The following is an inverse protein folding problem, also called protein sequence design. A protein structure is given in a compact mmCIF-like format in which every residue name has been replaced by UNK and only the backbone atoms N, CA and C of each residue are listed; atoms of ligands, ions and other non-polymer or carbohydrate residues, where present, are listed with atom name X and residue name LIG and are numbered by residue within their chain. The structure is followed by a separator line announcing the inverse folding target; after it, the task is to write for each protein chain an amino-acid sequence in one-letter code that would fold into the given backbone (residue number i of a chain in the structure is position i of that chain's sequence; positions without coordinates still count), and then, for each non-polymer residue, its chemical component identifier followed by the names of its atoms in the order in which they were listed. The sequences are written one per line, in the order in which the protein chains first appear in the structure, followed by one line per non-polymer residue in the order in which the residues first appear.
data_IF_121975027624
#
_entry.id   IF_121975027624
#
_cell.length_a   1.000
_cell.length_b   1.000
_cell.length_c   1.000
_cell.angle_alpha   90.00
_cell.angle_beta   90.00
_cell.angle_gamma   90.00
#
_symmetry.space_group_name_H-M   'P 1'
#
loop_
_entity.id
_entity.type
_entity.pdbx_description
1 polymer ?
#
# COMPACT_ATOMS: atom_id res chain seq x y z
N UNK A 1 21.93 6.34 -2.36
CA UNK A 1 21.48 7.75 -2.89
C UNK A 1 22.66 8.91 -2.47
N UNK A 2 23.12 9.16 -1.33
CA UNK A 2 23.89 9.97 -1.17
C UNK A 2 25.32 9.98 -1.98
N UNK A 3 25.87 8.86 -1.59
CA UNK A 3 26.80 7.93 -2.22
C UNK A 3 26.74 8.12 -3.78
N UNK A 4 25.74 7.95 -4.63
CA UNK A 4 25.61 7.56 -6.13
C UNK A 4 25.35 9.55 -6.52
N UNK A 5 25.03 10.19 -5.64
CA UNK A 5 24.71 12.08 -5.65
C UNK A 5 26.28 12.35 -5.67
N UNK A 6 27.28 12.05 -4.65
CA UNK A 6 28.79 12.41 -4.46
C UNK A 6 29.50 11.92 -6.10
N UNK A 7 29.02 10.43 -6.26
CA UNK A 7 29.97 10.50 -7.75
C UNK A 7 29.10 11.24 -9.22
N UNK A 8 28.11 11.35 -8.83
CA UNK A 8 27.48 11.94 -10.22
C UNK A 8 27.89 13.59 -10.29
N UNK A 9 27.71 14.41 -8.70
CA UNK A 9 27.98 15.57 -8.77
C UNK A 9 30.14 16.06 -8.54
N UNK A 10 30.60 15.08 -8.34
CA UNK A 10 32.26 15.12 -8.87
C UNK A 10 32.38 14.94 -10.71
N UNK A 11 31.30 14.14 -11.03
CA UNK A 11 31.51 14.02 -12.25
C UNK A 11 30.65 15.11 -13.27
N UNK A 12 30.14 15.59 -12.89
CA UNK A 12 29.90 16.82 -13.29
C UNK A 12 30.79 18.10 -13.00
N UNK A 13 31.13 18.29 -11.79
CA UNK A 13 32.37 18.99 -11.61
C UNK A 13 33.17 18.97 -11.24
N UNK A 14 34.48 18.43 -11.77
CA UNK A 14 35.95 18.38 -11.14
C UNK A 14 36.20 19.14 -10.38
N UNK A 15 35.79 20.28 -10.46
CA UNK A 15 36.93 21.07 -9.47
C UNK A 15 36.38 21.72 -7.96
N UNK A 16 35.22 21.31 -7.97
CA UNK A 16 34.60 21.46 -6.99
C UNK A 16 34.94 20.80 -5.40
N UNK A 17 35.36 19.42 -5.43
CA UNK A 17 35.68 18.42 -4.21
C UNK A 17 36.90 17.81 -4.49
N UNK A 18 38.17 17.77 -3.91
CA UNK A 18 39.29 16.81 -3.99
C UNK A 18 38.35 15.26 -4.62
N UNK A 19 38.04 14.41 -4.02
CA UNK A 19 37.07 13.37 -4.35
C UNK A 19 35.82 13.26 -3.86
N UNK A 20 35.55 12.06 -4.38
CA UNK A 20 33.81 12.12 -4.23
C UNK A 20 33.46 12.02 -2.72
N UNK A 21 34.37 11.63 -2.03
CA UNK A 21 34.20 11.23 -0.79
C UNK A 21 33.92 12.65 0.25
N UNK A 22 34.79 13.30 -0.24
CA UNK A 22 34.59 14.78 0.46
C UNK A 22 33.32 15.28 0.25
N UNK A 23 32.61 15.14 -1.40
CA UNK A 23 31.29 15.20 -2.00
C UNK A 23 30.19 14.91 -0.83
N UNK A 24 30.21 13.79 -0.44
CA UNK A 24 29.55 12.35 0.32
C UNK A 24 29.51 13.40 1.81
N UNK A 25 30.63 13.39 2.39
CA UNK A 25 30.82 13.79 3.79
C UNK A 25 30.41 15.31 4.07
N UNK A 26 30.27 16.23 2.93
CA UNK A 26 29.30 17.41 3.14
C UNK A 26 27.72 17.81 2.88
N UNK A 27 27.86 16.26 2.03
CA UNK A 27 26.10 15.85 1.71
C UNK A 27 25.83 15.77 3.18
N UNK A 28 25.90 14.62 4.05
CA UNK A 28 25.68 14.32 5.06
C UNK A 28 25.58 15.25 6.00
N UNK A 29 26.55 16.11 5.96
CA UNK A 29 27.07 17.48 7.35
C UNK A 29 25.66 18.50 7.00
N UNK A 30 25.09 18.50 5.52
CA UNK A 30 24.03 18.89 4.98
C UNK A 30 22.63 19.07 5.50
N UNK A 31 22.41 17.56 5.27
CA UNK A 31 21.38 16.64 5.90
C UNK A 31 21.03 17.09 7.52
N UNK A 32 22.47 16.56 7.96
CA UNK A 32 22.21 16.94 9.48
C UNK A 32 22.12 18.40 9.89
N UNK A 33 22.45 19.21 8.98
CA UNK A 33 22.26 20.88 9.70
C UNK A 33 21.19 20.72 9.45
N UNK A 34 20.67 20.95 8.50
CA UNK A 34 18.81 20.77 7.92
C UNK A 34 17.77 20.44 8.86
N UNK A 35 18.35 18.84 9.35
CA UNK A 35 17.12 18.40 10.70
C UNK A 35 18.11 19.12 11.75
N UNK A 36 19.03 19.51 12.37
CA UNK A 36 19.15 20.55 13.38
C UNK A 36 18.75 21.80 13.53
N UNK A 37 18.51 22.19 12.41
CA UNK A 37 18.18 23.77 12.28
C UNK A 37 16.75 23.64 12.30
N UNK A 38 16.47 22.56 11.75
CA UNK A 38 14.62 23.24 11.37
C UNK A 38 13.27 21.94 11.84
N UNK A 39 13.82 21.12 12.72
CA UNK A 39 13.16 20.01 13.35
C UNK A 39 13.02 20.71 14.95
N UNK A 40 11.63 20.83 14.91
CA UNK A 40 10.84 21.09 16.25
C UNK A 40 11.23 20.43 17.67
N UNK A 41 11.47 19.66 17.31
CA UNK A 41 11.83 18.67 18.55
C UNK A 41 13.33 19.38 19.01
N UNK A 42 14.18 19.85 18.17
CA UNK A 42 15.56 20.19 19.00
C UNK A 42 15.24 21.73 19.30
N UNK A 43 15.05 21.82 20.85
CA UNK A 43 14.73 23.03 21.59
C UNK A 43 15.70 24.17 21.53
N UNK A 44 17.25 23.59 22.29
CA UNK A 44 17.96 24.32 22.05
C UNK A 44 19.15 23.34 21.59
N UNK A 45 20.28 24.47 21.67
CA UNK A 45 21.88 24.32 21.16
C UNK A 45 21.72 23.86 19.93
N UNK A 46 21.41 24.61 19.36
CA UNK A 46 20.96 24.85 17.51
C UNK A 46 22.54 24.44 16.67
N UNK A 47 23.09 24.08 16.03
CA UNK A 47 24.28 24.25 15.81
C UNK A 47 24.69 25.96 14.99
N UNK A 48 25.92 26.47 15.61
CA UNK A 48 25.96 28.07 14.63
C UNK A 48 26.71 27.48 13.73
N UNK A 49 26.71 28.38 13.10
CA UNK A 49 27.58 28.98 11.42
C UNK A 49 29.14 28.48 11.96
N UNK A 50 29.57 28.97 13.40
CA UNK A 50 31.27 28.88 13.37
C UNK A 50 31.04 27.44 13.90
N UNK A 51 29.75 26.34 14.70
CA UNK A 51 30.41 25.39 15.06
C UNK A 51 30.32 24.34 13.82
N UNK A 52 29.21 24.80 12.53
CA UNK A 52 29.49 24.08 11.10
C UNK A 52 30.28 23.61 10.88
N UNK A 53 31.17 25.28 10.62
CA UNK A 53 32.53 25.31 10.12
C UNK A 53 33.62 24.34 11.01
N UNK A 54 33.61 24.28 12.06
CA UNK A 54 34.28 23.67 12.57
C UNK A 54 34.26 21.84 12.71
N UNK A 55 33.23 21.98 12.58
CA UNK A 55 33.05 20.48 12.26
C UNK A 55 33.00 19.66 11.26
N UNK A 56 33.36 20.46 10.15
CA UNK A 56 33.75 20.56 8.76
C UNK A 56 35.25 20.26 8.74
N UNK A 57 36.03 21.00 9.59
CA UNK A 57 37.43 20.84 9.30
C UNK A 57 37.52 19.24 8.19
N UNK A 58 38.92 19.83 7.81
CA UNK A 58 39.63 18.41 7.62
C UNK A 58 39.28 17.52 6.25
N UNK A 59 37.87 18.04 6.14
CA UNK A 59 37.00 16.78 5.22
C UNK A 59 37.64 16.52 4.03
N UNK A 60 38.45 17.60 3.51
CA UNK A 60 38.91 17.24 2.16
C UNK A 60 40.27 16.67 2.11
N UNK A 61 40.68 15.82 2.08
CA UNK A 61 41.56 14.36 2.15
C UNK A 61 42.63 15.40 3.46
N UNK A 62 42.14 15.25 4.32
CA UNK A 62 42.61 16.34 5.62
C UNK A 62 43.23 17.83 5.18
N UNK A 63 42.99 18.29 4.15
CA UNK A 63 42.66 19.93 3.90
C UNK A 63 41.19 20.46 4.40
N UNK A 64 41.66 21.56 5.16
CA UNK A 64 40.14 22.24 5.13
C UNK A 64 39.40 22.94 3.90
N UNK A 65 37.89 22.89 3.79
CA UNK A 65 37.57 23.38 2.54
C UNK A 65 37.40 24.68 2.63
N UNK A 66 37.16 25.73 1.87
CA UNK A 66 36.98 27.23 2.35
C UNK A 66 35.77 27.99 3.52
N UNK A 67 36.09 28.68 4.00
CA UNK A 67 35.66 28.57 4.99
C UNK A 67 34.19 29.72 4.62
N UNK A 68 34.45 30.34 3.56
CA UNK A 68 33.17 31.14 2.85
C UNK A 68 31.79 30.19 1.97
N UNK A 69 32.84 29.33 1.97
CA UNK A 69 32.20 28.51 1.28
C UNK A 69 30.55 27.32 1.85
N UNK A 70 31.75 27.35 3.27
CA UNK A 70 31.04 26.36 4.40
C UNK A 70 30.01 27.70 5.02
N UNK A 71 30.08 28.90 5.11
CA UNK A 71 29.31 30.18 5.59
C UNK A 71 28.37 30.19 5.13
N UNK A 72 28.36 30.19 3.38
CA UNK A 72 27.33 30.15 2.03
C UNK A 72 26.09 29.08 2.33
N UNK A 73 26.64 27.71 3.00
CA UNK A 73 25.63 26.70 2.43
C UNK A 73 25.03 26.87 4.06
N UNK A 74 25.52 27.14 5.15
CA UNK A 74 24.74 27.49 6.62
C UNK A 74 23.72 28.74 6.37
N UNK A 75 24.25 29.73 5.34
CA UNK A 75 23.16 30.62 5.67
C UNK A 75 22.17 30.22 4.51
N UNK A 76 22.30 29.57 3.73
CA UNK A 76 20.96 28.97 2.33
C UNK A 76 20.26 28.16 3.59
N UNK A 77 20.69 27.00 4.21
CA UNK A 77 19.96 26.07 4.91
C UNK A 77 19.08 26.19 5.55
N UNK A 78 19.84 27.75 6.50
CA UNK A 78 19.42 28.35 7.82
C UNK A 78 18.17 29.14 6.73
N UNK A 79 18.54 29.58 5.99
CA UNK A 79 17.49 30.51 5.27
C UNK A 79 15.84 29.65 4.43
N UNK A 80 16.30 28.68 3.72
CA UNK A 80 15.48 27.50 3.29
C UNK A 80 15.75 26.32 3.22
N UNK A 81 14.57 25.81 4.22
CA UNK A 81 14.55 24.66 4.96
C UNK A 81 14.46 24.02 3.22
N UNK A 82 15.59 22.20 3.41
CA UNK A 82 15.33 20.96 2.63
C UNK A 82 13.82 19.90 2.62
N UNK A 83 13.19 20.31 1.75
CA UNK A 83 12.28 19.41 1.88
C UNK A 83 12.37 17.93 1.76
N UNK A 84 12.41 17.10 2.31
CA UNK A 84 12.71 16.23 2.23
C UNK A 84 11.07 15.36 2.08
N UNK A 85 11.26 15.16 0.96
CA UNK A 85 9.65 14.55 0.78
C UNK A 85 9.99 12.72 1.50
N UNK A 86 8.99 12.59 2.44
CA UNK A 86 8.86 11.04 3.60
C UNK A 86 9.26 11.74 4.82
N UNK A 87 9.87 12.24 5.00
CA UNK A 87 10.10 13.48 6.86
C UNK A 87 9.33 14.08 7.31
N UNK A 88 8.04 14.23 6.27
CA UNK A 88 6.81 15.32 7.19
C UNK A 88 6.32 14.68 8.80
N UNK A 89 7.24 15.13 9.73
CA UNK A 89 6.26 15.81 10.96
C UNK A 89 5.48 16.78 10.39
N UNK A 90 3.89 16.39 10.47
CA UNK A 90 3.32 17.16 10.04
C UNK A 90 2.92 18.19 11.14
N UNK A 91 3.00 19.29 11.03
CA UNK A 91 2.94 20.65 12.31
C UNK A 91 1.38 20.33 12.65
N UNK A 92 1.66 20.72 13.80
CA UNK A 92 0.63 20.49 14.74
C UNK A 92 -0.74 20.88 15.17
N UNK A 93 -0.95 21.61 14.00
CA UNK A 93 -2.10 23.07 14.42
C UNK A 93 -3.37 23.33 13.40
N UNK A 94 -3.78 21.84 12.48
CA UNK A 94 -4.33 21.65 11.51
C UNK A 94 -5.15 20.50 11.67
N UNK A 95 -5.39 19.90 12.70
CA UNK A 95 -5.69 18.47 13.15
C UNK A 95 -6.47 18.24 14.30
N UNK A 96 -6.99 19.40 14.81
CA UNK A 96 -7.46 18.71 15.87
C UNK A 96 -9.04 18.56 15.68
N UNK A 97 -9.76 18.39 14.27
CA UNK A 97 -10.92 17.80 13.79
C UNK A 97 -10.39 16.35 12.99
N UNK A 98 -10.90 15.42 13.97
CA UNK A 98 -10.75 14.21 13.65
C UNK A 98 -9.58 13.23 14.21
N UNK A 99 -9.09 12.70 14.98
CA UNK A 99 -8.26 11.88 15.15
C UNK A 99 -9.09 10.59 16.21
N UNK A 100 -9.31 9.78 15.84
CA UNK A 100 -9.96 8.10 16.46
C UNK A 100 -9.39 8.01 17.19
N UNK A 101 -10.04 7.64 18.45
CA UNK A 101 -9.23 6.64 19.48
C UNK A 101 -8.17 5.27 18.93
N UNK A 102 -8.78 4.89 17.29
CA UNK A 102 -8.45 3.67 16.97
C UNK A 102 -7.02 4.30 16.03
N UNK A 103 -7.07 5.61 16.03
CA UNK A 103 -5.69 5.94 14.91
C UNK A 103 -4.63 6.18 15.51
N UNK A 104 -4.84 6.80 16.99
CA UNK A 104 -3.62 6.52 18.01
C UNK A 104 -3.28 5.63 18.25
N UNK A 105 -4.38 4.28 18.61
CA UNK A 105 -3.90 3.01 18.71
C UNK A 105 -2.87 2.24 17.22
N UNK A 106 -3.57 2.49 16.34
CA UNK A 106 -2.51 2.31 15.36
C UNK A 106 -1.30 2.66 15.07
N UNK A 107 -0.87 3.79 15.74
CA UNK A 107 0.47 4.59 15.33
C UNK A 107 1.03 3.99 16.33
N UNK A 108 0.64 3.58 17.98
CA UNK A 108 1.47 2.99 18.91
C UNK A 108 1.56 1.83 18.69
N UNK A 109 0.74 1.14 17.66
CA UNK A 109 1.44 -0.47 16.97
C UNK A 109 2.41 -0.41 16.03
N UNK A 110 2.22 1.19 15.14
CA UNK A 110 3.18 1.06 13.75
C UNK A 110 4.69 1.53 15.40
N UNK A 111 4.71 2.37 15.71
CA UNK A 111 6.26 2.57 16.29
C UNK A 111 6.36 1.26 17.38
N UNK A 112 5.70 0.58 18.21
CA UNK A 112 5.70 -0.74 18.71
C UNK A 112 6.84 -1.81 17.22
N UNK A 113 5.97 -1.93 16.24
CA UNK A 113 6.95 -2.80 15.38
C UNK A 113 8.10 -2.34 14.92
N UNK A 114 8.02 -0.82 14.67
CA UNK A 114 9.44 -0.38 14.34
C UNK A 114 10.76 -0.12 15.14
N UNK A 115 10.15 -0.26 16.63
CA UNK A 115 11.10 -0.41 17.67
C UNK A 115 11.79 -2.02 17.94
N UNK A 116 10.58 -2.58 17.76
CA UNK A 116 11.27 -4.35 17.64
C UNK A 116 11.67 -4.63 16.65
N UNK A 117 11.77 -3.97 15.51
CA UNK A 117 12.12 -4.41 14.14
C UNK A 117 13.89 -3.79 14.49
N UNK A 118 14.26 -2.39 15.17
CA UNK A 118 15.28 -2.03 15.26
C UNK A 118 16.28 -2.62 16.37
N UNK A 119 15.56 -3.38 17.07
CA UNK A 119 16.19 -4.28 18.30
C UNK A 119 16.55 -5.54 18.08
N UNK A 120 15.68 -5.80 16.77
CA UNK A 120 16.25 -7.16 16.23
C UNK A 120 17.17 -7.33 15.26
N UNK A 121 17.31 -6.25 14.79
CA UNK A 121 18.45 -5.64 13.41
C UNK A 121 19.64 -5.58 14.58
N UNK A 122 19.86 -5.01 15.83
CA UNK A 122 20.55 -4.75 16.54
C UNK A 122 21.31 -6.04 16.77
N UNK A 123 20.61 -6.83 17.47
CA UNK A 123 20.88 -8.22 18.14
C UNK A 123 21.40 -8.79 17.03
N UNK A 124 20.63 -9.23 15.61
CA UNK A 124 21.65 -9.84 14.21
C UNK A 124 22.99 -9.17 13.87
N UNK A 125 22.84 -7.76 14.50
CA UNK A 125 24.63 -7.13 13.96
C UNK A 125 25.54 -7.55 15.06
N UNK A 126 25.03 -7.58 16.42
CA UNK A 126 25.71 -8.37 17.65
C UNK A 126 26.17 -9.88 16.92
N UNK A 127 25.43 -10.71 16.65
CA UNK A 127 25.34 -11.84 16.50
C UNK A 127 26.31 -12.20 15.56
N UNK A 128 26.18 -11.18 14.46
CA UNK A 128 27.15 -11.55 13.23
C UNK A 128 28.53 -11.06 13.41
N UNK A 129 29.16 -10.68 14.19
CA UNK A 129 30.23 -9.96 15.33
C UNK A 129 30.98 -11.15 16.35
N UNK A 130 29.74 -12.24 16.79
CA UNK A 130 30.36 -13.28 17.94
C UNK A 130 30.20 -14.40 17.43
N UNK A 131 30.98 -14.59 15.91
CA UNK A 131 31.64 -16.03 15.77
C UNK A 131 30.48 -16.39 14.52
N UNK A 132 30.25 -15.57 13.43
CA UNK A 132 29.79 -16.24 12.29
C UNK A 132 29.93 -14.82 10.99
N UNK A 133 31.23 -14.97 10.35
CA UNK A 133 31.13 -14.21 9.20
C UNK A 133 30.27 -14.72 8.29
N UNK A 134 29.31 -13.78 7.87
CA UNK A 134 28.43 -13.92 7.13
C UNK A 134 29.00 -13.29 5.72
N UNK A 135 30.36 -14.19 4.85
CA UNK A 135 30.94 -13.32 3.48
C UNK A 135 29.55 -13.01 2.65
N UNK A 136 29.21 -12.04 2.61
CA UNK A 136 28.68 -11.79 1.42
C UNK A 136 29.63 -10.84 0.68
N UNK A 137 30.06 -11.80 -0.50
CA UNK A 137 30.74 -10.86 -1.96
C UNK A 137 30.54 -11.91 -2.98
N UNK A 138 29.08 -11.94 -3.45
CA UNK A 138 29.04 -12.31 -5.44
C UNK A 138 29.09 -13.91 -4.86
N UNK A 139 27.51 -14.09 -5.42
CA UNK A 139 26.66 -14.99 -5.79
C UNK A 139 26.98 -15.75 -4.88
N UNK A 140 25.06 -16.22 -4.25
CA UNK A 140 24.32 -17.10 -3.75
C UNK A 140 24.89 -18.20 -2.53
N UNK A 141 25.43 -17.80 -1.63
CA UNK A 141 25.73 -18.12 -0.51
C UNK A 141 23.90 -18.68 -0.33
N UNK A 142 23.57 -19.64 -0.10
CA UNK A 142 22.69 -20.11 0.54
C UNK A 142 22.54 -20.05 1.64
N UNK A 143 21.43 -18.83 2.28
CA UNK A 143 21.38 -18.45 3.83
C UNK A 143 20.79 -19.95 4.08
N UNK A 144 21.54 -20.65 5.24
CA UNK A 144 20.55 -21.62 5.83
C UNK A 144 18.87 -21.96 5.80
N UNK A 145 18.07 -22.84 5.29
CA UNK A 145 17.03 -22.79 5.92
C UNK A 145 16.94 -22.74 7.83
N UNK A 146 17.97 -23.20 8.13
CA UNK A 146 17.55 -23.20 9.60
C UNK A 146 17.54 -21.68 10.05
N UNK A 147 18.13 -20.94 9.72
CA UNK A 147 18.57 -19.29 9.88
C UNK A 147 17.04 -18.70 9.52
N UNK A 148 16.38 -19.12 8.23
CA UNK A 148 15.28 -18.54 8.14
C UNK A 148 14.11 -18.83 8.83
N UNK A 149 14.03 -20.12 9.28
CA UNK A 149 13.33 -20.70 10.21
C UNK A 149 12.76 -20.03 10.88
N UNK A 150 14.53 -19.77 12.15
CA UNK A 150 14.17 -19.50 13.69
C UNK A 150 13.70 -17.62 13.24
N UNK A 151 14.68 -17.39 12.37
CA UNK A 151 13.63 -15.62 11.93
C UNK A 151 12.32 -15.69 11.68
N UNK A 152 11.81 -16.56 11.02
CA UNK A 152 10.33 -16.58 10.50
C UNK A 152 9.37 -17.11 12.15
N UNK A 153 10.11 -17.93 12.72
CA UNK A 153 9.25 -18.01 14.26
C UNK A 153 9.50 -17.18 15.12
N UNK A 154 10.12 -16.23 15.07
CA UNK A 154 9.83 -15.10 15.99
C UNK A 154 8.59 -13.73 15.17
N UNK A 155 8.44 -13.84 13.71
CA UNK A 155 7.77 -12.47 13.25
C UNK A 155 6.71 -13.25 12.47
N UNK A 156 6.11 -14.29 12.43
CA UNK A 156 4.88 -14.93 12.14
C UNK A 156 3.85 -14.55 12.17
N UNK A 157 4.00 -14.61 14.00
CA UNK A 157 2.36 -14.32 14.48
C UNK A 157 2.50 -12.66 14.64
N UNK A 158 2.97 -11.60 14.23
CA UNK A 158 2.56 -10.34 14.15
C UNK A 158 2.17 -10.33 12.73
N UNK A 159 2.55 -10.75 11.35
CA UNK A 159 2.38 -11.06 10.26
C UNK A 159 0.66 -11.79 10.39
N UNK A 160 0.34 -12.68 10.96
CA UNK A 160 -0.92 -13.22 11.21
C UNK A 160 -1.59 -12.01 12.01
N UNK A 161 -1.27 -11.48 13.15
CA UNK A 161 -2.26 -10.46 13.52
C UNK A 161 -2.44 -9.62 12.71
N UNK A 162 -1.47 -8.76 12.08
CA UNK A 162 -1.91 -7.83 11.14
C UNK A 162 -2.49 -7.92 9.58
N UNK A 163 -2.39 -9.48 9.46
CA UNK A 163 -3.31 -9.72 8.26
C UNK A 163 -4.87 -10.26 8.47
N UNK A 164 -4.97 -10.64 9.99
CA UNK A 164 -6.34 -10.84 10.59
C UNK A 164 -7.25 -9.40 10.94
N UNK A 165 -6.02 -8.38 11.48
CA UNK A 165 -6.75 -7.41 11.50
C UNK A 165 -7.38 -6.65 10.49
N UNK A 166 -6.33 -6.47 9.17
CA UNK A 166 -6.92 -5.78 7.74
C UNK A 166 -7.92 -6.91 7.09
N UNK A 167 -7.84 -7.95 7.28
CA UNK A 167 -8.85 -8.79 6.49
C UNK A 167 -10.02 -8.94 6.53
N UNK A 168 -10.37 -8.92 8.32
CA UNK A 168 -11.81 -8.92 8.93
C UNK A 168 -11.95 -8.05 9.11
N UNK A 169 -11.02 -6.48 8.90
CA UNK A 169 -11.80 -5.37 9.09
C UNK A 169 -12.87 -4.60 7.79
N UNK A 170 -13.93 -4.17 8.08
CA UNK A 170 -14.60 -3.86 6.94
C UNK A 170 -14.46 -2.37 6.00
N UNK A 171 -13.76 -1.65 6.79
CA UNK A 171 -13.58 -0.38 6.62
C UNK A 171 -11.53 -0.27 5.90
N UNK A 172 -11.24 -1.70 6.28
CA UNK A 172 -10.25 -1.18 5.39
C UNK A 172 -9.66 -1.59 4.10
N UNK A 173 -8.79 -0.85 3.33
CA UNK A 173 -8.71 0.11 2.16
C UNK A 173 -8.54 -1.27 1.10
N UNK A 174 -8.77 -1.20 -0.01
CA UNK A 174 -9.06 -2.39 -1.16
C UNK A 174 -7.31 -2.57 -1.27
N UNK A 175 -6.24 -1.72 -1.99
CA UNK A 175 -4.88 -2.08 -1.62
C UNK A 175 -4.30 -2.77 -0.85
N UNK A 176 -4.79 -2.75 0.43
CA UNK A 176 -4.09 -3.12 1.79
C UNK A 176 -4.45 -4.33 2.07
N UNK A 177 -5.70 -4.33 1.44
CA UNK A 177 -6.33 -6.16 1.28
C UNK A 177 -5.76 -6.98 0.42
N UNK A 178 -5.91 -6.22 -0.43
CA UNK A 178 -4.74 -7.13 -1.82
C UNK A 178 -3.41 -7.52 -1.57
N UNK A 179 -2.71 -6.54 -0.58
CA UNK A 179 -1.41 -6.74 -0.25
C UNK A 179 -1.63 -7.66 0.78
N UNK A 180 -2.08 -7.55 1.96
CA UNK A 180 -2.41 -8.76 2.85
C UNK A 180 -2.68 -9.91 2.31
N UNK A 181 -3.42 -10.12 1.33
CA UNK A 181 -3.24 -11.39 0.73
C UNK A 181 -2.24 -12.11 -0.14
N UNK A 182 -1.60 -11.19 -0.88
CA UNK A 182 -0.29 -11.47 -0.91
C UNK A 182 0.61 -11.81 0.16
N UNK A 183 0.14 -11.11 1.19
CA UNK A 183 1.23 -11.66 2.29
C UNK A 183 1.09 -12.86 2.83
N UNK A 184 -0.51 -13.36 2.87
CA UNK A 184 -0.65 -14.90 3.47
C UNK A 184 -0.30 -15.88 2.29
N UNK A 185 -0.45 -15.43 1.11
CA UNK A 185 0.32 -16.25 -0.06
C UNK A 185 1.57 -16.66 0.37
N UNK A 186 2.54 -15.51 0.43
CA UNK A 186 3.96 -15.58 0.32
C UNK A 186 4.23 -16.75 2.41
N UNK A 187 3.45 -16.29 3.30
CA UNK A 187 3.47 -16.70 4.42
C UNK A 187 3.87 -18.40 4.36
N UNK A 188 2.31 -18.45 3.95
CA UNK A 188 1.74 -20.25 3.53
C UNK A 188 2.96 -21.10 2.67
N UNK A 189 3.38 -20.27 1.38
CA UNK A 189 4.09 -21.10 1.22
C UNK A 189 5.61 -21.42 1.78
N UNK A 190 5.84 -20.18 2.44
CA UNK A 190 7.19 -19.74 3.45
C UNK A 190 7.16 -21.42 4.12
N UNK A 191 5.81 -21.30 5.04
CA UNK A 191 6.08 -21.87 5.76
C UNK A 191 5.53 -23.84 5.51
N UNK A 192 5.29 -23.83 4.02
CA UNK A 192 5.51 -24.86 3.33
C UNK A 192 6.96 -25.50 3.03
N UNK A 193 7.77 -24.34 2.65
CA UNK A 193 9.14 -25.09 2.40
C UNK A 193 9.98 -24.91 3.80
N UNK A 194 9.66 -24.09 4.69
CA UNK A 194 10.71 -24.32 5.77
C UNK A 194 10.17 -25.83 6.97
N UNK A 195 9.12 -25.96 6.49
CA UNK A 195 8.47 -27.56 7.42
C UNK A 195 7.68 -27.00 8.48
N UNK A 196 7.19 -25.83 8.76
CA UNK A 196 6.20 -24.96 9.59
C UNK A 196 4.84 -25.65 9.96
N UNK A 197 4.59 -26.39 10.56
CA UNK A 197 3.30 -26.93 10.64
C UNK A 197 1.83 -26.29 11.02
N UNK A 198 2.72 -25.80 12.33
CA UNK A 198 1.35 -24.88 13.43
C UNK A 198 1.45 -23.18 12.29
N UNK A 199 1.94 -23.08 12.28
CA UNK A 199 2.29 -21.50 11.82
C UNK A 199 1.44 -21.42 10.31
N UNK A 200 1.89 -22.71 9.40
CA UNK A 200 0.71 -23.20 8.32
C UNK A 200 -0.43 -23.01 8.13
N UNK A 201 -0.74 -23.90 9.85
CA UNK A 201 -2.28 -24.08 10.17
C UNK A 201 -2.98 -22.60 9.98
N UNK A 202 -2.31 -22.20 11.13
CA UNK A 202 -2.74 -20.79 11.35
C UNK A 202 -2.94 -19.93 10.44
N UNK A 203 -1.94 -19.65 8.97
CA UNK A 203 -2.30 -18.94 7.74
C UNK A 203 -3.29 -19.45 7.12
N UNK A 204 -3.51 -21.00 6.77
CA UNK A 204 -4.45 -21.72 6.30
C UNK A 204 -5.93 -21.37 6.80
N UNK A 205 -6.05 -21.30 8.17
CA UNK A 205 -7.38 -21.16 9.22
C UNK A 205 -7.93 -19.31 8.60
N UNK A 206 -6.75 -18.42 8.89
CA UNK A 206 -7.33 -17.40 8.34
C UNK A 206 -7.91 -17.08 6.78
N UNK A 207 -6.61 -17.56 6.17
CA UNK A 207 -7.08 -17.85 4.23
C UNK A 207 -8.43 -18.15 3.81
N UNK A 208 -9.01 -19.53 4.92
CA UNK A 208 -10.29 -20.09 5.01
C UNK A 208 -11.40 -19.10 5.70
N UNK A 209 -11.15 -18.46 6.60
CA UNK A 209 -12.46 -17.73 6.75
C UNK A 209 -12.31 -16.49 5.86
N UNK A 210 -11.48 -16.05 5.14
CA UNK A 210 -11.22 -14.83 4.30
C UNK A 210 -12.54 -15.50 3.19
N UNK A 211 -12.34 -16.87 2.56
CA UNK A 211 -13.11 -17.25 1.91
C UNK A 211 -14.60 -17.81 2.52
N UNK A 212 -14.85 -18.14 3.52
CA UNK A 212 -15.90 -18.25 3.69
C UNK A 212 -16.95 -16.88 3.91
N UNK A 213 -15.92 -15.51 4.19
CA UNK A 213 -16.67 -14.32 3.93
C UNK A 213 -16.81 -14.16 2.85
N UNK A 214 -15.97 -14.34 1.82
CA UNK A 214 -16.59 -14.19 0.73
C UNK A 214 -17.78 -14.83 0.15
N UNK A 215 -17.82 -16.38 0.30
CA UNK A 215 -18.93 -17.15 -0.07
C UNK A 215 -20.10 -16.87 0.61
N UNK A 216 -20.23 -16.08 2.13
CA UNK A 216 -21.60 -15.91 2.81
C UNK A 216 -22.30 -14.90 1.92
N UNK A 217 -22.07 -13.54 1.89
CA UNK A 217 -21.88 -12.88 0.98
C UNK A 217 -23.07 -13.00 -0.60
N UNK A 218 -22.48 -14.33 -0.70
CA UNK A 218 -23.04 -14.91 -2.33
C UNK A 218 -24.27 -15.86 -2.11
N UNK A 219 -24.85 -16.25 -1.02
CA UNK A 219 -25.51 -16.99 -0.14
C UNK A 219 -26.45 -15.82 0.39
N UNK A 220 -26.49 -14.83 0.82
CA UNK A 220 -27.74 -13.90 1.13
C UNK A 220 -28.33 -13.16 -0.05
N UNK A 221 -27.71 -13.28 -1.00
CA UNK A 221 -28.48 -12.68 -2.72
C UNK A 221 -29.16 -14.04 -3.12
N UNK A 222 -29.07 -15.30 -2.74
CA UNK A 222 -30.02 -16.58 -3.15
C UNK A 222 -30.94 -16.97 -2.31
N UNK A 223 -31.07 -16.63 -0.96
CA UNK A 223 -32.11 -17.62 -0.29
C UNK A 223 -33.47 -16.44 0.14
N UNK A 224 -33.94 -16.33 -0.96
CA UNK A 224 -35.31 -15.86 -1.05
C UNK A 224 -36.30 -17.42 -0.89
N UNK A 225 -35.96 -18.06 -1.77
CA UNK A 225 -36.15 -19.65 -2.24
C UNK A 225 -35.45 -21.24 -2.26
N UNK A 226 -35.04 -21.56 -1.20
CA UNK A 226 -34.87 -22.95 -0.76
C UNK A 226 -34.15 -23.00 0.84
N UNK A 227 -35.20 -22.76 1.62
CA UNK A 227 -35.45 -23.49 3.02
C UNK A 227 -36.36 -25.23 2.72
N UNK A 228 -35.74 -26.10 1.57
CA UNK A 228 -36.29 -27.07 2.26
C UNK A 228 -35.32 -28.37 2.00
N UNK A 229 -34.97 -29.23 3.14
CA UNK A 229 -34.22 -30.37 2.85
C UNK A 229 -33.12 -30.75 2.02
N UNK A 230 -31.94 -30.67 2.92
CA UNK A 230 -30.26 -31.07 2.54
C UNK A 230 -30.12 -32.12 3.68
N UNK A 231 -29.54 -33.33 3.25
CA UNK A 231 -28.91 -34.64 3.56
C UNK A 231 -27.38 -34.01 4.13
N UNK A 232 -27.42 -34.52 5.56
CA UNK A 232 -25.78 -34.28 6.45
C UNK A 232 -24.71 -34.38 5.75
N UNK A 233 -25.08 -36.18 4.69
CA UNK A 233 -24.27 -36.37 4.50
C UNK A 233 -23.28 -35.31 3.13
N UNK A 234 -24.76 -35.18 2.54
CA UNK A 234 -24.60 -34.15 1.33
C UNK A 234 -23.44 -32.90 1.82
N UNK A 235 -24.15 -32.54 2.33
CA UNK A 235 -23.21 -31.03 2.79
C UNK A 235 -21.92 -31.75 3.37
N UNK A 236 -21.16 -32.62 4.60
CA UNK A 236 -20.37 -32.67 4.70
C UNK A 236 -18.79 -33.30 3.33
N UNK A 237 -19.56 -33.71 2.33
CA UNK A 237 -18.96 -34.19 0.82
C UNK A 237 -18.89 -32.94 0.22
N UNK A 238 -19.65 -32.25 0.36
CA UNK A 238 -19.68 -30.22 -0.18
C UNK A 238 -18.49 -29.63 0.32
N UNK A 239 -18.70 -29.63 1.57
CA UNK A 239 -17.72 -28.93 2.68
C UNK A 239 -16.50 -29.69 2.34
N UNK A 240 -16.02 -30.76 1.71
CA UNK A 240 -15.05 -31.24 1.85
C UNK A 240 -14.17 -31.17 0.73
N UNK A 241 -15.84 -31.38 -0.41
CA UNK A 241 -14.80 -30.07 -1.59
C UNK A 241 -14.34 -29.35 -1.41
N UNK A 242 -14.93 -27.83 -0.69
CA UNK A 242 -14.75 -26.64 -1.25
C UNK A 242 -13.32 -26.66 0.15
N UNK A 243 -13.03 -27.48 0.74
CA UNK A 243 -11.30 -27.27 1.46
C UNK A 243 -10.33 -28.36 0.84
N UNK A 244 -10.32 -29.14 -0.11
CA UNK A 244 -9.91 -29.69 -0.62
C UNK A 244 -8.29 -29.42 -1.01
N UNK A 245 -7.93 -27.56 -0.87
CA UNK A 245 -6.87 -26.77 -1.06
C UNK A 245 -6.10 -27.18 0.35
N UNK A 246 -6.76 -27.36 1.41
CA UNK A 246 -5.85 -27.44 2.59
C UNK A 246 -5.72 -28.80 3.32
N UNK A 247 -6.17 -29.56 2.48
CA UNK A 247 -5.65 -30.85 3.05
C UNK A 247 -4.55 -31.28 1.71
N UNK A 248 -4.51 -31.09 0.44
CA UNK A 248 -3.63 -30.73 -0.45
C UNK A 248 -2.32 -29.39 0.27
N UNK A 249 -2.57 -29.22 0.64
CA UNK A 249 -1.05 -27.91 1.54
C UNK A 249 -0.38 -29.12 2.50
N UNK A 250 -1.39 -29.67 3.23
CA UNK A 250 -1.10 -30.74 4.50
C UNK A 250 -0.62 -32.02 4.29
N UNK A 251 -0.61 -32.58 2.96
CA UNK A 251 -0.08 -33.84 2.18
C UNK A 251 1.44 -33.40 1.73
N UNK A 252 1.07 -32.36 0.94
CA UNK A 252 2.08 -31.68 0.08
C UNK A 252 3.73 -31.62 1.06
N UNK A 253 3.33 -31.28 1.98
CA UNK A 253 4.34 -31.12 3.17
C UNK A 253 5.25 -32.04 3.77
N UNK A 254 4.38 -33.18 3.38
CA UNK A 254 5.02 -34.81 3.78
C UNK A 254 5.68 -35.27 2.10
N UNK A 255 5.56 -34.18 1.00
CA UNK A 255 6.25 -34.28 -0.14
C UNK A 255 6.95 -34.03 -0.32
N UNK A 256 8.19 -34.70 -1.20
CA UNK A 256 9.53 -33.97 -1.63
C UNK A 256 9.07 -32.74 -2.81
N UNK A 257 8.20 -32.96 -3.49
CA UNK A 257 7.57 -31.52 -4.21
C UNK A 257 6.43 -30.55 -3.62
N UNK A 258 6.74 -29.85 -3.11
CA UNK A 258 5.69 -28.66 -2.72
C UNK A 258 5.81 -27.65 -3.93
N UNK A 259 5.97 -27.55 -5.04
CA UNK A 259 5.85 -26.41 -6.26
C UNK A 259 4.88 -26.36 -6.27
N UNK A 260 3.58 -28.27 -7.05
CA UNK A 260 2.94 -27.48 -7.80
C UNK A 260 1.58 -27.00 -6.57
N UNK A 261 1.58 -27.49 -5.13
CA UNK A 261 0.50 -26.83 -4.40
C UNK A 261 0.92 -25.22 -3.84
N UNK A 262 2.18 -24.62 -4.28
CA UNK A 262 2.16 -24.05 -4.26
C UNK A 262 1.79 -23.17 -5.09
N UNK A 263 1.92 -23.30 -6.63
CA UNK A 263 0.88 -23.11 -7.67
C UNK A 263 -0.46 -22.85 -7.65
N UNK A 264 -0.88 -23.79 -6.80
CA UNK A 264 -2.70 -23.80 -6.34
C UNK A 264 -3.09 -22.95 -5.88
N UNK A 265 -2.09 -22.70 -4.27
CA UNK A 265 -1.93 -21.18 -3.54
C UNK A 265 -2.48 -20.07 -3.94
N UNK A 266 -1.37 -19.94 -4.71
CA UNK A 266 -1.30 -18.59 -5.65
C UNK A 266 -2.52 -18.50 -6.72
N UNK A 267 -2.93 -19.49 -7.57
CA UNK A 267 -4.21 -19.62 -8.35
C UNK A 267 -5.04 -18.98 -7.19
N UNK A 268 -5.77 -19.48 -6.15
CA UNK A 268 -6.61 -19.26 -5.37
C UNK A 268 -6.74 -18.45 -4.69
N UNK A 269 -5.41 -17.54 -4.32
CA UNK A 269 -5.54 -16.15 -3.93
C UNK A 269 -5.50 -15.53 -4.97
N UNK A 270 -5.28 -15.42 -6.05
CA UNK A 270 -5.42 -14.63 -6.99
C UNK A 270 -7.09 -14.49 -7.44
N UNK A 271 -7.59 -15.24 -7.68
CA UNK A 271 -9.17 -16.07 -7.89
C UNK A 271 -10.00 -15.14 -6.94
N UNK A 272 -9.19 -15.45 -5.32
CA UNK A 272 -10.11 -14.16 -4.16
C UNK A 272 -9.96 -12.93 -4.32
N UNK A 273 -8.62 -12.73 -4.97
CA UNK A 273 -8.28 -10.97 -4.99
C UNK A 273 -9.21 -10.63 -6.32
N UNK A 274 -9.32 -11.39 -7.09
CA UNK A 274 -10.23 -11.11 -8.37
C UNK A 274 -11.86 -10.92 -7.78
N UNK A 275 -12.39 -11.88 -6.78
CA UNK A 275 -14.01 -11.57 -6.42
C UNK A 275 -13.85 -10.50 -5.46
N UNK A 276 -13.03 -10.40 -4.93
CA UNK A 276 -13.27 -9.06 -3.99
C UNK A 276 -12.97 -8.03 -5.00
N UNK A 277 -12.31 -7.68 -5.80
CA UNK A 277 -12.56 -6.46 -7.02
C UNK A 277 -13.88 -6.43 -7.38
N UNK A 278 -14.17 -7.40 -8.32
CA UNK A 278 -15.26 -7.52 -8.59
C UNK A 278 -17.10 -7.27 -8.12
N UNK A 279 -16.59 -7.16 -6.46
CA UNK A 279 -17.59 -7.53 -5.82
C UNK A 279 -17.49 -5.49 -5.23
N UNK A 280 -16.10 -5.09 -4.91
CA UNK A 280 -16.03 -3.87 -4.99
C UNK A 280 -16.63 -3.24 -6.00
N UNK A 281 -16.39 -3.38 -7.13
CA UNK A 281 -17.21 -2.40 -8.19
C UNK A 281 -18.08 -2.80 -8.46
N UNK A 282 -18.61 -4.26 -8.39
CA UNK A 282 -20.25 -3.68 -7.74
C UNK A 282 -21.23 -2.91 -7.21
N UNK A 283 -20.43 -3.35 -5.89
CA UNK A 283 -20.99 -2.36 -4.79
C UNK A 283 -21.14 -0.94 -4.97
N UNK A 284 -19.63 -0.34 -5.82
CA UNK A 284 -19.31 1.28 -6.01
C UNK A 284 -20.59 1.54 -6.99
N UNK A 285 -20.80 0.75 -8.27
CA UNK A 285 -22.06 0.38 -8.99
C UNK A 285 -23.57 0.84 -8.30
N UNK A 286 -23.71 -0.39 -7.36
CA UNK A 286 -25.17 -0.07 -6.79
C UNK A 286 -25.57 1.42 -6.05
N UNK A 287 -23.98 1.42 -5.40
CA UNK A 287 -24.12 2.84 -5.08
C UNK A 287 -24.43 4.11 -5.48
N UNK A 288 -23.99 4.12 -6.98
CA UNK A 288 -23.95 5.14 -8.08
C UNK A 288 -25.60 4.75 -8.85
N UNK A 289 -25.93 3.67 -9.12
CA UNK A 289 -27.30 3.74 -9.27
C UNK A 289 -28.22 4.10 -8.35
N UNK A 290 -28.30 3.75 -7.30
CA UNK A 290 -29.35 4.36 -5.77
C UNK A 290 -29.29 5.99 -6.45
N UNK A 291 -28.14 6.85 -6.61
CA UNK A 291 -28.24 8.25 -6.73
C UNK A 291 -28.76 8.83 -7.64
N UNK A 292 -29.30 7.71 -8.90
CA UNK A 292 -29.46 8.34 -9.93
C UNK A 292 -30.54 7.67 -10.33
N UNK A 293 -31.90 8.89 -10.88
CA UNK A 293 -33.25 8.56 -10.27
C UNK A 293 -33.28 7.65 -11.76
N UNK A 294 -34.47 6.47 -11.43
CA UNK A 294 -34.81 5.59 -12.39
C UNK A 294 -33.57 5.06 -13.19
N UNK A 295 -32.40 4.91 -12.35
CA UNK A 295 -30.87 4.10 -12.27
C UNK A 295 -31.22 2.90 -13.59
N UNK A 296 -31.88 1.72 -12.86
CA UNK A 296 -32.62 0.82 -13.51
C UNK A 296 -33.14 0.70 -15.14
N UNK A 297 -33.27 1.69 -15.14
CA UNK A 297 -34.10 1.66 -16.54
C UNK A 297 -32.85 1.88 -17.99
N UNK A 298 -31.70 2.79 -17.55
CA UNK A 298 -30.92 2.89 -18.34
C UNK A 298 -29.54 2.12 -18.42
N UNK A 299 -29.34 1.51 -17.24
CA UNK A 299 -27.83 0.63 -16.70
C UNK A 299 -28.57 -1.35 -17.41
N UNK A 300 -27.50 -1.59 -18.54
CA UNK A 300 -27.66 -3.00 -18.78
C UNK A 300 -26.61 -3.80 -17.53
N UNK A 301 -26.79 -4.87 -17.40
CA UNK A 301 -26.68 -5.57 -16.74
C UNK A 301 -25.14 -5.90 -16.67
N UNK A 302 -24.33 -5.55 -17.91
CA UNK A 302 -23.36 -5.21 -18.38
C UNK A 302 -22.52 -3.74 -18.44
N UNK A 303 -23.00 -3.17 -17.73
CA UNK A 303 -22.64 -1.29 -17.23
C UNK A 303 -21.62 -1.71 -16.24
N UNK A 304 -20.66 -1.00 -15.86
CA UNK A 304 -19.99 -0.67 -15.43
C UNK A 304 -19.92 0.37 -14.98
N UNK A 305 -19.03 1.10 -13.31
CA UNK A 305 -19.13 2.18 -13.64
C UNK A 305 -17.40 2.58 -13.31
N UNK A 306 -17.11 3.68 -14.10
CA UNK A 306 -15.83 3.86 -14.22
C UNK A 306 -15.05 5.11 -13.39
N UNK A 307 -16.06 6.67 -13.62
CA UNK A 307 -15.58 7.71 -13.00
C UNK A 307 -17.02 8.67 -12.64
N UNK A 308 -16.73 9.54 -11.90
CA UNK A 308 -17.72 10.87 -11.53
C UNK A 308 -17.28 11.95 -10.84
N UNK A 309 -17.56 12.80 -11.38
CA UNK A 309 -16.88 14.67 -11.34
C UNK A 309 -17.94 15.16 -11.88
N UNK A 310 -17.58 16.88 -11.99
CA UNK A 310 -18.07 17.53 -12.59
C UNK A 310 -17.82 18.24 -13.54
N UNK A 311 -18.99 18.48 -14.50
CA UNK A 311 -18.28 19.24 -16.14
C UNK A 311 -18.63 20.59 -16.15
N UNK A 312 -17.65 21.75 -16.24
CA UNK A 312 -18.39 23.11 -16.43
C UNK A 312 -18.55 23.98 -17.82
N UNK A 313 -20.25 23.72 -18.27
CA UNK A 313 -20.04 24.10 -19.47
C UNK A 313 -19.96 25.41 -19.78
N UNK A 314 -18.84 25.98 -20.05
CA UNK A 314 -18.58 27.72 -20.42
C UNK A 314 -19.84 28.18 -22.02
N UNK A 315 -20.62 28.87 -21.04
CA UNK A 315 -22.06 30.15 -21.62
C UNK A 315 -21.45 31.34 -21.74
N UNK A 316 -22.16 32.20 -23.07
CA UNK A 316 -21.62 33.35 -23.04
C UNK A 316 -21.93 34.14 -21.85
N UNK A 317 -23.07 33.49 -20.88
CA UNK A 317 -23.59 35.02 -19.70
C UNK A 317 -23.00 33.91 -18.06
N UNK A 318 -23.79 32.77 -17.85
CA UNK A 318 -23.20 32.12 -16.91
C UNK A 318 -22.93 30.95 -17.46
N UNK A 319 -21.11 30.57 -16.72
CA UNK A 319 -20.96 29.10 -16.69
C UNK A 319 -22.13 28.27 -15.78
N UNK A 320 -21.86 26.78 -16.27
CA UNK A 320 -23.14 25.69 -15.63
C UNK A 320 -22.27 24.86 -15.65
N UNK A 321 -22.41 24.25 -14.02
CA UNK A 321 -22.08 22.99 -13.73
C UNK A 321 -22.92 21.72 -13.84
N UNK A 322 -22.51 20.74 -14.50
CA UNK A 322 -22.75 19.41 -14.80
C UNK A 322 -22.39 18.57 -13.73
N UNK A 323 -22.70 17.83 -12.87
CA UNK A 323 -22.61 16.39 -12.10
C UNK A 323 -22.59 15.06 -13.50
N UNK A 324 -21.45 14.69 -13.70
CA UNK A 324 -21.36 13.39 -14.75
C UNK A 324 -20.90 12.26 -14.19
N UNK A 325 -21.72 10.98 -14.01
CA UNK A 325 -21.50 9.61 -14.27
C UNK A 325 -20.91 8.82 -15.90
N UNK A 326 -19.45 8.49 -15.28
CA UNK A 326 -18.56 7.72 -16.61
C UNK A 326 -18.81 6.04 -16.18
N UNK A 327 -19.94 5.66 -17.57
CA UNK A 327 -19.48 4.40 -17.40
C UNK A 327 -19.21 3.35 -18.42
N UNK A 328 -18.73 2.34 -19.12
CA UNK A 328 -18.10 1.47 -20.26
C UNK A 328 -18.84 2.36 -20.90
N UNK A 329 -20.13 1.94 -21.28
CA UNK A 329 -20.69 2.12 -22.72
C UNK A 329 -21.72 3.33 -22.70
N UNK A 330 -21.89 4.53 -21.58
CA UNK A 330 -22.43 5.70 -21.43
C UNK A 330 -21.74 6.54 -20.35
N UNK A 331 -22.70 7.99 -20.79
CA UNK A 331 -21.98 8.88 -20.09
C UNK A 331 -23.55 9.68 -19.39
N UNK A 332 -23.31 9.72 -18.26
CA UNK A 332 -24.88 10.04 -17.70
C UNK A 332 -24.58 11.46 -16.82
N UNK A 333 -25.05 12.39 -17.34
CA UNK A 333 -24.98 14.07 -16.51
C UNK A 333 -26.14 14.90 -16.79
N UNK A 334 -26.02 15.79 -15.03
CA UNK A 334 -26.91 16.06 -15.02
C UNK A 334 -26.45 17.84 -14.12
N UNK A 335 -27.52 18.53 -14.66
CA UNK A 335 -27.92 20.08 -13.83
C UNK A 335 -27.74 20.39 -12.34
N UNK A 336 -26.21 20.65 -12.51
CA UNK A 336 -25.86 20.83 -10.53
C UNK A 336 -27.41 21.69 -9.45
N UNK A 337 -27.54 22.36 -10.49
CA UNK A 337 -28.98 23.37 -9.91
C UNK A 337 -30.42 22.60 -10.08
N UNK A 338 -30.59 21.61 -10.85
CA UNK A 338 -31.77 21.06 -10.74
C UNK A 338 -32.17 20.14 -9.94
N UNK A 339 -33.36 20.74 -9.04
CA UNK A 339 -33.56 20.63 -8.08
C UNK A 339 -33.60 18.75 -7.15
N UNK A 340 -33.23 18.27 -6.22
CA UNK A 340 -32.79 17.26 -5.72
C UNK A 340 -33.71 16.05 -6.30
N UNK A 341 -34.66 16.20 -6.95
CA UNK A 341 -35.85 15.49 -7.45
C UNK A 341 -35.97 15.06 -9.36
N UNK A 342 -35.21 15.52 -9.86
CA UNK A 342 -35.13 15.72 -10.97
C UNK A 342 -33.82 15.64 -12.13
N UNK A 343 -33.24 14.28 -12.10
CA UNK A 343 -31.88 13.81 -12.78
C UNK A 343 -32.59 13.90 -14.40
N UNK A 344 -32.82 14.40 -15.04
CA UNK A 344 -33.65 14.12 -16.61
C UNK A 344 -32.09 14.32 -16.92
N UNK A 345 -31.48 12.73 -17.12
CA UNK A 345 -30.19 12.52 -17.47
C UNK A 345 -30.15 12.29 -18.88
N UNK A 346 -30.08 13.55 -19.62
CA UNK A 346 -29.35 12.61 -21.13
C UNK A 346 -28.54 11.88 -21.62
N UNK A 347 -28.96 11.07 -21.91
CA UNK A 347 -27.86 9.97 -22.48
C UNK A 347 -27.51 10.24 -23.72
N UNK A 348 -26.21 10.34 -23.49
CA UNK A 348 -24.79 9.91 -24.47
C UNK A 348 -24.20 8.21 -24.46
N UNK A 349 -25.05 7.88 -25.27
CA UNK A 349 -24.07 6.29 -25.75
C UNK A 349 -22.86 6.34 -26.34
N UNK A 350 -22.02 6.06 -25.83
CA UNK A 350 -20.58 6.32 -26.07
C UNK A 350 -20.38 4.87 -26.80
N UNK A 351 -21.00 4.63 -27.80
CA UNK A 351 -20.75 3.46 -29.20
C UNK A 351 -19.87 4.15 -30.34
N UNK A 352 -18.61 3.73 -30.10
CA UNK A 352 -17.99 3.64 -31.41
C UNK A 352 -18.61 3.33 -32.81
N UNK A 353 -18.31 3.76 -33.89
CA UNK A 353 -19.33 3.71 -35.47
C UNK A 353 -20.76 3.68 -35.27
N UNK A 354 -21.53 5.02 -34.92
CA UNK A 354 -22.87 5.18 -36.02
C UNK A 354 -22.71 6.26 -36.39
N UNK A 355 -23.32 6.93 -37.73
CA UNK A 355 -23.77 8.13 -38.50
C UNK A 355 -24.27 9.35 -37.38
N UNK A 356 -24.26 10.07 -37.58
CA UNK A 356 -25.06 11.52 -36.86
C UNK A 356 -26.69 11.67 -37.56
N UNK A 357 -26.98 10.89 -36.54
CA UNK A 357 -28.54 11.01 -36.37
C UNK A 357 -28.91 12.44 -36.13
N UNK A 358 -28.87 13.07 -36.76
CA UNK A 358 -29.62 14.96 -36.51
C UNK A 358 -31.18 14.31 -35.37
N UNK A 359 -31.16 15.02 -34.76
CA UNK A 359 -31.82 15.49 -33.51
C UNK A 359 -32.04 16.95 -33.25
N UNK A 360 -32.37 18.13 -33.83
CA UNK A 360 -33.32 19.21 -33.70
C UNK A 360 -33.18 19.42 -32.29
N UNK A 361 -33.14 20.66 -31.87
CA UNK A 361 -33.53 21.63 -31.10
C UNK A 361 -34.53 22.10 -31.15
N UNK A 362 -35.48 21.58 -29.89
CA UNK A 362 -36.93 21.92 -29.59
C UNK A 362 -37.13 22.58 -28.30
N UNK A 363 -37.35 24.38 -28.29
CA UNK A 363 -37.66 24.93 -27.00
C UNK A 363 -37.37 24.54 -25.76
#
# INVERSE_FOLDING_TARGET
MVEAFAQCYVGDSPTAFSSADTAMIIAYSIIMLNTDLHNPQVKKNKMTKEQFVKNNRGIDNGKDLPKRFLEEIYGDIAQNPMHIKGSRGIPKASREASVTAADLENEKFRSGISKAVAQSEELMKDLSHAYNTFQFVGVDTAISPDLIKILFERVWFYLLALSTSILCDSQSDLSTQMQCLDLLRLCISTCLFLGMPIERQAFCGLLRKVQDSLDGTAHEDRNEQKEELSDPIMNEKALDKKYQWVRSIQEAAASDEPWQVMGDIHLLVNDMKETIQVRQKSEKLDSVIQRIHRGNFYLKTSTTFIHEGDLTKKCRSRNQVYRFFLFNDQLLYADRNAAENEVEGTIVNVDTNDEPANKTAAM
#
